data_IF_949154077430
#
_entry.id   IF_949154077430
#
_cell.length_a   1.000
_cell.length_b   1.000
_cell.length_c   1.000
_cell.angle_alpha   90.00
_cell.angle_beta   90.00
_cell.angle_gamma   90.00
#
_symmetry.space_group_name_H-M   'P 1'
#
loop_
_entity.id
_entity.type
_entity.pdbx_description
1 polymer ?
#
# COMPACT_ATOMS: atom_id res chain seq x y z
N UNK A 1 8.34 0.03 27.71
CA UNK A 1 8.71 -1.40 26.69
C UNK A 1 7.36 -1.81 26.22
N UNK A 2 6.43 -1.60 26.09
CA UNK A 2 5.12 -2.28 25.97
C UNK A 2 4.62 -2.32 25.01
N UNK A 3 4.74 -0.23 24.76
CA UNK A 3 4.27 0.04 23.60
C UNK A 3 4.96 -0.54 22.10
N UNK A 4 6.63 -0.53 22.60
CA UNK A 4 6.91 -1.16 20.95
C UNK A 4 7.19 -2.38 20.95
N UNK A 5 6.89 -3.72 22.11
CA UNK A 5 6.28 -4.82 21.47
C UNK A 5 5.39 -5.29 20.89
N UNK A 6 4.16 -4.29 21.22
CA UNK A 6 3.03 -4.22 20.54
C UNK A 6 2.74 -3.89 19.17
N UNK A 7 3.34 -2.78 18.91
CA UNK A 7 3.76 -2.45 17.34
C UNK A 7 4.54 -3.58 16.79
N UNK A 8 5.80 -3.77 17.55
CA UNK A 8 5.93 -4.63 16.59
C UNK A 8 5.66 -6.20 16.31
N UNK A 9 5.15 -6.60 17.43
CA UNK A 9 3.95 -7.71 17.27
C UNK A 9 2.55 -7.64 16.19
N UNK A 10 1.90 -6.46 16.12
CA UNK A 10 1.25 -6.05 14.81
C UNK A 10 1.80 -6.22 13.78
N UNK A 11 2.72 -5.64 13.12
CA UNK A 11 3.57 -5.21 12.01
C UNK A 11 3.83 -6.57 11.73
N UNK A 12 4.47 -7.58 12.31
CA UNK A 12 4.98 -9.06 11.79
C UNK A 12 3.52 -9.82 11.45
N UNK A 13 2.70 -9.63 12.36
CA UNK A 13 1.36 -10.43 12.29
C UNK A 13 0.60 -10.23 11.05
N UNK A 14 0.21 -8.75 10.39
CA UNK A 14 -0.25 -8.07 9.57
C UNK A 14 0.42 -8.72 8.16
N UNK A 15 1.94 -8.26 8.38
CA UNK A 15 3.77 -8.97 7.19
C UNK A 15 2.85 -9.80 7.16
N UNK A 16 2.86 -11.09 7.98
CA UNK A 16 2.97 -12.86 7.92
C UNK A 16 1.59 -13.12 7.15
N UNK A 17 0.44 -12.22 8.06
CA UNK A 17 -0.69 -12.60 7.40
C UNK A 17 -1.01 -12.21 5.36
N UNK A 18 -0.93 -10.89 4.99
CA UNK A 18 -0.49 -10.11 3.82
C UNK A 18 0.48 -11.18 3.07
N UNK A 19 1.87 -11.60 3.19
CA UNK A 19 2.56 -12.59 2.33
C UNK A 19 1.90 -13.51 2.28
N UNK A 20 1.10 -14.47 3.02
CA UNK A 20 0.57 -15.54 3.17
C UNK A 20 -0.60 -15.76 2.18
N UNK A 21 -1.43 -14.46 2.13
CA UNK A 21 -2.60 -14.83 1.11
C UNK A 21 -2.42 -14.04 0.17
N UNK A 22 -0.99 -13.57 -0.20
CA UNK A 22 -0.33 -13.43 -1.64
C UNK A 22 0.45 -14.66 -1.90
N UNK A 23 0.73 -15.17 -1.20
CA UNK A 23 1.18 -16.48 -1.67
C UNK A 23 0.54 -17.59 -1.67
N UNK A 24 -0.46 -17.96 -1.13
CA UNK A 24 -1.98 -18.89 -1.30
C UNK A 24 -2.54 -18.72 -3.18
N UNK A 25 -2.78 -17.28 -2.88
CA UNK A 25 -3.08 -17.17 -4.31
C UNK A 25 -2.01 -17.25 -5.07
N UNK A 26 -1.23 -16.88 -4.89
CA UNK A 26 -0.03 -17.07 -6.47
C UNK A 26 0.50 -18.93 -6.26
N UNK A 27 0.27 -19.73 -5.41
CA UNK A 27 0.69 -21.19 -5.55
C UNK A 27 -0.57 -22.01 -5.18
N UNK A 28 -1.52 -21.69 -5.07
CA UNK A 28 -2.88 -22.18 -5.07
C UNK A 28 -3.76 -21.95 -6.26
N UNK A 29 -3.69 -21.20 -7.22
CA UNK A 29 -4.31 -20.68 -8.20
C UNK A 29 -3.61 -20.39 -9.44
N UNK A 30 -2.20 -19.42 -9.18
CA UNK A 30 -2.18 -18.75 -10.39
C UNK A 30 -0.89 -19.88 -11.20
N UNK A 31 -0.27 -20.75 -10.26
CA UNK A 31 0.80 -21.89 -10.69
C UNK A 31 -0.30 -23.12 -11.30
N UNK A 32 -1.02 -23.40 -10.56
CA UNK A 32 -1.40 -24.69 -10.99
C UNK A 32 -2.32 -24.58 -12.07
N UNK A 33 -3.12 -23.01 -12.22
CA UNK A 33 -4.06 -23.09 -13.59
C UNK A 33 -2.96 -22.58 -14.03
N UNK A 34 -1.73 -22.51 -14.53
CA UNK A 34 -0.55 -21.93 -15.60
C UNK A 34 -0.93 -20.60 -15.76
N UNK A 35 -1.26 -19.74 -15.00
CA UNK A 35 -1.35 -18.59 -15.28
C UNK A 35 -0.10 -17.47 -15.31
N UNK A 36 0.15 -16.44 -16.07
CA UNK A 36 1.59 -15.89 -15.97
C UNK A 36 2.00 -15.18 -14.96
N UNK A 37 3.05 -15.32 -14.33
CA UNK A 37 3.82 -14.92 -13.13
C UNK A 37 4.26 -13.69 -12.85
N UNK A 38 4.73 -13.28 -14.56
CA UNK A 38 4.90 -11.99 -14.58
C UNK A 38 3.58 -10.66 -14.32
N UNK A 39 2.24 -11.38 -14.96
CA UNK A 39 1.04 -11.04 -14.72
C UNK A 39 0.53 -10.93 -13.31
N UNK A 40 0.41 -11.72 -12.63
CA UNK A 40 0.23 -12.14 -11.34
C UNK A 40 1.19 -10.33 -10.38
N UNK A 41 2.68 -10.62 -10.81
CA UNK A 41 3.06 -9.67 -9.79
C UNK A 41 3.32 -8.37 -10.75
N UNK A 42 2.07 -7.88 -11.72
CA UNK A 42 1.68 -6.91 -12.76
C UNK A 42 0.80 -5.76 -12.19
N UNK A 43 0.25 -6.64 -10.78
CA UNK A 43 -0.86 -5.99 -10.08
C UNK A 43 -0.57 -5.44 -8.86
N UNK A 44 -0.93 -4.02 -8.79
CA UNK A 44 -0.27 -2.96 -8.27
C UNK A 44 -1.26 -3.79 -6.37
N UNK A 45 -2.33 -4.39 -6.38
CA UNK A 45 -2.73 -5.31 -5.22
C UNK A 45 -1.95 -6.11 -4.16
N UNK A 46 -1.18 -6.98 -5.49
CA UNK A 46 0.16 -7.81 -4.91
C UNK A 46 1.27 -7.03 -4.45
N UNK A 47 2.21 -6.07 -5.59
CA UNK A 47 3.25 -5.45 -5.12
C UNK A 47 2.92 -4.73 -3.87
N UNK A 48 1.58 -3.61 -3.76
CA UNK A 48 1.91 -3.36 -2.40
C UNK A 48 1.45 -3.97 -1.27
N UNK A 49 0.96 -5.13 -1.24
CA UNK A 49 1.08 -5.82 -0.43
C UNK A 49 2.13 -6.71 0.78
N UNK A 50 3.33 -6.90 -0.49
CA UNK A 50 4.92 -7.17 -0.55
C UNK A 50 4.99 -6.28 0.38
N UNK A 51 5.33 -5.01 -0.44
CA UNK A 51 5.80 -3.62 0.08
C UNK A 51 5.34 -3.50 1.26
N UNK A 52 4.20 -3.41 2.16
CA UNK A 52 3.81 -3.03 3.02
C UNK A 52 4.27 -4.07 4.22
N UNK A 53 4.24 -5.73 3.61
CA UNK A 53 5.21 -6.34 4.58
C UNK A 53 6.46 -6.34 4.63
N UNK A 54 7.22 -6.45 3.94
CA UNK A 54 8.59 -5.85 3.75
C UNK A 54 9.06 -4.78 5.19
N UNK A 55 8.37 -3.71 5.22
CA UNK A 55 8.55 -2.40 5.76
C UNK A 55 8.20 -2.77 7.31
N UNK A 56 6.65 -3.29 7.31
CA UNK A 56 6.41 -3.94 8.41
C UNK A 56 7.41 -4.69 9.35
N UNK A 57 8.09 -5.95 8.41
CA UNK A 57 8.87 -6.96 8.94
C UNK A 57 10.40 -5.86 9.14
N UNK A 58 10.78 -5.23 8.51
CA UNK A 58 12.15 -4.12 8.77
C UNK A 58 11.76 -3.44 9.85
N UNK A 59 10.86 -2.92 9.86
CA UNK A 59 10.07 -1.70 10.90
C UNK A 59 9.75 -2.10 12.32
N UNK A 60 9.40 -3.46 12.61
CA UNK A 60 9.08 -4.32 13.48
C UNK A 60 10.54 -4.74 14.46
N UNK A 61 11.18 -5.46 13.20
CA UNK A 61 12.72 -5.59 13.48
C UNK A 61 14.28 -4.84 14.22
N UNK A 62 14.14 -3.56 13.70
CA UNK A 62 14.38 -2.33 14.10
C UNK A 62 13.83 -1.94 15.26
N UNK A 63 12.81 -2.26 15.67
CA UNK A 63 12.27 -2.04 16.89
C UNK A 63 12.29 -2.65 18.68
N UNK A 64 12.11 -3.68 17.56
CA UNK A 64 12.95 -4.74 18.57
C UNK A 64 14.08 -5.30 18.93
N UNK A 65 15.06 -4.67 18.05
CA UNK A 65 16.31 -4.01 18.28
C UNK A 65 16.54 -2.97 19.17
N UNK A 66 15.53 -2.17 19.31
CA UNK A 66 15.71 -0.95 20.06
C UNK A 66 16.40 0.52 18.97
N UNK A 67 16.34 0.16 18.19
CA UNK A 67 17.05 0.91 16.62
C UNK A 67 15.86 2.16 16.54
N UNK A 68 15.95 3.20 16.88
CA UNK A 68 15.07 4.39 16.47
C UNK A 68 15.05 4.70 14.45
N UNK A 69 13.76 4.70 14.22
CA UNK A 69 13.36 4.69 12.78
C UNK A 69 13.57 6.39 12.73
N UNK A 70 15.00 6.21 11.77
CA UNK A 70 15.23 7.16 10.74
C UNK A 70 14.17 7.84 10.06
N UNK A 71 14.62 9.09 9.53
CA UNK A 71 13.35 9.79 8.67
C UNK A 71 12.96 9.21 7.29
N UNK A 72 13.96 8.10 6.51
CA UNK A 72 13.92 7.65 5.99
C UNK A 72 13.13 6.43 6.09
N UNK A 73 13.65 5.56 6.53
CA UNK A 73 12.26 4.42 7.43
C UNK A 73 10.95 5.12 7.82
N UNK A 74 10.71 6.20 8.34
CA UNK A 74 9.03 6.73 8.54
C UNK A 74 8.84 6.87 7.11
N UNK A 75 9.18 7.73 6.62
CA UNK A 75 8.40 8.34 5.12
C UNK A 75 8.34 7.20 3.83
N UNK A 76 9.34 5.45 4.09
CA UNK A 76 8.88 4.58 3.48
C UNK A 76 7.68 4.04 3.82
N UNK A 77 7.69 4.01 5.53
CA UNK A 77 6.32 3.51 6.22
C UNK A 77 5.27 4.81 5.49
N UNK A 78 5.39 5.79 5.29
CA UNK A 78 4.26 6.59 4.75
C UNK A 78 3.81 6.30 3.39
N UNK A 79 4.48 5.74 2.79
CA UNK A 79 4.33 5.18 1.28
C UNK A 79 3.70 4.39 0.97
N UNK A 80 4.18 2.87 1.74
CA UNK A 80 3.60 1.66 1.30
C UNK A 80 1.88 2.27 2.45
N UNK A 81 1.93 2.89 3.29
CA UNK A 81 0.70 2.70 4.18
C UNK A 81 -0.66 3.77 2.68
N UNK A 82 -0.15 4.41 2.05
CA UNK A 82 -0.89 5.23 1.30
C UNK A 82 -0.87 4.40 -0.15
N UNK A 83 0.62 3.62 0.05
CA UNK A 83 -0.01 2.44 -1.91
C UNK A 83 -1.03 1.45 -1.27
N UNK A 84 -0.93 0.89 0.07
CA UNK A 84 -2.44 -0.30 0.31
C UNK A 84 -3.69 0.40 0.72
N UNK A 85 -3.83 1.96 1.37
CA UNK A 85 -5.04 2.01 1.38
C UNK A 85 -5.39 2.39 -0.04
N UNK A 86 -4.73 2.84 -0.85
CA UNK A 86 -4.98 3.14 -2.28
C UNK A 86 -5.90 2.34 -2.57
N UNK A 87 -5.05 0.99 -2.25
CA UNK A 87 -5.46 -0.28 -3.24
C UNK A 87 -7.30 -0.63 -2.19
N UNK A 88 -6.90 -0.54 -1.29
CA UNK A 88 -8.35 -0.94 -0.15
C UNK A 88 -9.42 0.18 -1.02
N UNK A 89 -9.40 1.32 -1.24
CA UNK A 89 -10.13 2.56 -1.92
C UNK A 89 -10.77 2.15 -2.62
N UNK A 90 -9.77 1.74 -3.74
CA UNK A 90 -9.87 1.81 -5.49
C UNK A 90 -10.70 0.30 -5.41
N UNK A 91 -10.38 -0.87 -5.20
CA UNK A 91 -11.24 -2.22 -4.71
C UNK A 91 -12.45 -1.61 -4.22
N UNK A 92 -12.87 -1.14 -3.32
CA UNK A 92 -14.12 -1.09 -3.12
C UNK A 92 -15.03 -0.11 -3.80
N UNK A 93 -14.33 0.68 -4.39
CA UNK A 93 -15.36 1.54 -5.52
C UNK A 93 -15.50 1.32 -7.03
N UNK A 94 -14.37 0.87 -7.38
CA UNK A 94 -13.85 0.27 -8.64
C UNK A 94 -14.33 -1.30 -9.16
N UNK A 95 -13.56 -1.79 -8.57
CA UNK A 95 -12.90 -3.51 -8.21
C UNK A 95 -14.13 -4.53 -7.57
N UNK A 96 -14.41 -4.37 -6.86
CA UNK A 96 -15.36 -4.91 -6.29
C UNK A 96 -16.42 -5.60 -7.04
N UNK A 97 -16.83 -5.88 -7.83
CA UNK A 97 -17.79 -6.21 -8.50
C UNK A 97 -17.06 -6.67 -10.13
N UNK A 98 -15.84 -6.52 -9.90
CA UNK A 98 -15.44 -6.57 -11.37
C UNK A 98 -14.66 -8.04 -11.04
N UNK A 99 -15.16 -9.29 -12.43
CA UNK A 99 -14.62 -10.70 -12.33
C UNK A 99 -12.61 -10.26 -12.62
N UNK A 100 -12.11 -10.32 -11.85
CA UNK A 100 -10.84 -10.44 -11.66
C UNK A 100 -9.67 -11.83 -12.01
N UNK A 101 -11.04 -12.90 -11.82
CA UNK A 101 -10.78 -14.34 -12.00
C UNK A 101 -10.74 -14.94 -10.57
N UNK A 102 -10.20 -16.15 -10.53
CA UNK A 102 -10.56 -16.60 -9.26
C UNK A 102 -9.85 -16.36 -8.16
N UNK A 103 -10.43 -15.63 -7.54
CA UNK A 103 -9.54 -15.00 -6.48
C UNK A 103 -10.63 -15.76 -4.94
N UNK A 104 -9.18 -16.24 -4.11
CA UNK A 104 -9.98 -16.82 -2.99
C UNK A 104 -10.53 -15.99 -1.82
N UNK A 105 -11.54 -15.94 -1.38
CA UNK A 105 -12.22 -15.15 -1.05
C UNK A 105 -11.96 -14.64 0.46
N UNK A 106 -11.30 -15.23 1.01
CA UNK A 106 -10.37 -14.79 2.47
C UNK A 106 -9.11 -14.34 2.09
N UNK A 107 -8.48 -14.40 1.22
CA UNK A 107 -7.25 -13.59 0.46
C UNK A 107 -7.80 -12.25 -0.43
N UNK A 108 -8.87 -12.54 -0.70
CA UNK A 108 -9.41 -11.15 -1.29
C UNK A 108 -9.87 -10.17 -0.03
N UNK A 109 -10.56 -10.54 0.95
CA UNK A 109 -10.57 -9.73 2.19
C UNK A 109 -9.32 -9.70 2.33
N UNK A 110 -8.33 -10.11 3.08
CA UNK A 110 -7.20 -9.88 3.58
C UNK A 110 -6.15 -8.93 2.35
N UNK A 111 -6.26 -8.98 1.06
CA UNK A 111 -5.30 -7.72 0.51
C UNK A 111 -6.14 -6.75 0.45
N UNK A 112 -7.74 -6.95 0.31
CA UNK A 112 -8.42 -5.18 -0.23
C UNK A 112 -8.92 -4.77 1.32
N UNK A 113 -9.10 -5.28 2.09
CA UNK A 113 -9.57 -4.84 3.18
C UNK A 113 -9.11 -4.98 4.75
N UNK A 114 -8.40 -6.11 5.37
CA UNK A 114 -7.63 -6.12 6.36
C UNK A 114 -6.16 -5.43 6.42
N UNK A 115 -5.69 -6.11 5.43
CA UNK A 115 -4.69 -5.17 5.49
C UNK A 115 -4.12 -3.64 5.26
N UNK A 116 -5.16 -2.80 4.42
CA UNK A 116 -5.28 -1.71 3.80
C UNK A 116 -5.50 -1.27 5.56
N UNK A 117 -6.92 -1.67 6.29
CA UNK A 117 -7.15 -1.24 7.73
C UNK A 117 -6.09 -1.26 8.60
N UNK A 118 -5.15 -2.41 8.85
CA UNK A 118 -4.26 -2.59 9.48
C UNK A 118 -2.89 -1.58 9.44
N UNK A 119 -2.75 -0.94 7.99
CA UNK A 119 -1.38 -0.20 7.76
C UNK A 119 -2.19 0.93 8.44
N UNK A 120 -3.34 1.52 7.74
CA UNK A 120 -3.97 2.78 8.06
C UNK A 120 -3.59 2.83 9.80
N UNK A 121 -4.59 2.35 10.30
CA UNK A 121 -4.39 2.17 11.98
C UNK A 121 -3.03 1.91 12.84
N UNK A 122 -2.05 1.15 12.16
CA UNK A 122 -1.36 1.70 12.49
C UNK A 122 -0.02 2.88 12.59
N UNK A 123 -0.57 3.50 11.26
CA UNK A 123 0.16 4.75 10.62
C UNK A 123 -0.53 5.88 12.28
N UNK A 124 -2.06 5.91 12.77
CA UNK A 124 -2.68 6.29 13.48
C UNK A 124 -2.47 6.05 14.64
N UNK A 125 -1.96 5.22 15.53
CA UNK A 125 -1.93 4.48 16.82
C UNK A 125 -0.13 4.96 16.71
N UNK A 126 1.40 4.48 15.80
CA UNK A 126 2.33 4.60 15.83
C UNK A 126 2.45 5.79 14.98
N UNK A 127 2.48 7.51 15.13
CA UNK A 127 2.42 8.09 15.12
C UNK A 127 4.41 8.77 14.42
N UNK A 128 4.35 9.41 13.26
CA UNK A 128 6.05 9.48 12.95
C UNK A 128 6.00 10.11 14.75
N UNK A 129 7.63 10.18 14.94
CA UNK A 129 7.79 11.11 15.80
C UNK A 129 8.50 12.80 15.62
N UNK A 130 8.87 12.85 14.20
CA UNK A 130 9.15 13.89 13.40
C UNK A 130 8.51 14.52 12.23
N UNK A 131 8.02 15.66 12.18
CA UNK A 131 7.08 16.07 10.94
C UNK A 131 7.90 15.80 9.53
N UNK A 132 7.18 14.84 8.78
CA UNK A 132 7.35 14.57 7.13
C UNK A 132 7.37 15.85 6.44
N UNK A 133 8.61 16.00 5.97
CA UNK A 133 8.57 17.47 4.83
C UNK A 133 7.33 17.37 3.43
N UNK A 134 7.56 18.37 2.97
CA UNK A 134 6.67 18.06 1.71
C UNK A 134 7.06 17.35 0.59
N UNK A 135 8.10 17.21 0.66
CA UNK A 135 9.29 16.17 -0.61
C UNK A 135 8.82 14.70 -0.37
N UNK A 136 8.17 14.13 1.19
CA UNK A 136 7.78 13.27 1.03
C UNK A 136 6.43 12.62 0.52
N UNK A 137 5.83 13.69 -0.19
CA UNK A 137 4.72 13.34 -0.92
C UNK A 137 5.16 13.19 -2.11
N UNK A 138 5.84 14.11 -2.92
CA UNK A 138 6.56 13.84 -3.94
C UNK A 138 7.50 12.39 -4.28
N UNK A 139 7.78 11.87 -3.40
CA UNK A 139 8.60 10.69 -3.24
C UNK A 139 7.49 9.37 -3.05
N UNK A 140 6.76 9.87 -2.31
CA UNK A 140 5.59 8.34 -2.10
C UNK A 140 4.38 8.92 -3.79
N UNK A 141 4.62 9.28 -4.43
CA UNK A 141 4.15 9.89 -6.01
C UNK A 141 5.07 8.93 -6.72
N UNK A 142 6.18 8.50 -6.78
CA UNK A 142 7.16 8.08 -7.20
C UNK A 142 6.96 6.94 -8.31
N UNK A 143 6.38 5.71 -7.46
CA UNK A 143 5.59 4.55 -7.21
C UNK A 143 4.48 4.18 -8.00
N UNK A 144 3.56 5.01 -7.75
CA UNK A 144 2.54 4.97 -8.28
C UNK A 144 2.34 5.29 -9.84
N UNK A 145 3.48 6.40 -10.15
CA UNK A 145 3.75 6.90 -11.50
C UNK A 145 4.74 5.88 -12.24
N UNK A 146 5.64 5.27 -12.02
CA UNK A 146 6.35 4.48 -12.02
C UNK A 146 5.11 3.16 -12.32
N UNK A 147 4.43 2.76 -12.10
CA UNK A 147 3.61 1.76 -12.39
C UNK A 147 2.48 1.78 -13.47
N UNK A 148 2.23 2.89 -13.36
CA UNK A 148 1.28 3.52 -14.62
C UNK A 148 1.81 3.39 -16.16
N UNK A 149 3.32 3.64 -15.60
CA UNK A 149 4.00 3.97 -16.70
C UNK A 149 4.53 2.37 -17.19
N UNK A 150 4.82 1.66 -16.87
CA UNK A 150 4.71 0.58 -16.85
C UNK A 150 3.57 -0.77 -17.28
N UNK A 151 2.61 -0.33 -16.48
CA UNK A 151 1.42 -0.73 -16.66
C UNK A 151 0.63 -0.38 -18.26
N UNK A 152 1.40 0.43 -18.61
CA UNK A 152 0.66 1.04 -19.82
C UNK A 152 1.79 0.60 -21.22
N UNK A 153 2.81 0.47 -21.07
CA UNK A 153 3.69 0.17 -22.00
C UNK A 153 3.80 -1.11 -21.98
N UNK A 154 3.73 -1.44 -21.11
CA UNK A 154 3.71 -3.32 -20.89
C UNK A 154 1.99 -4.05 -21.66
N UNK A 155 1.23 -3.38 -21.05
CA UNK A 155 -0.36 -3.22 -22.03
C UNK A 155 -0.01 -3.25 -23.54
N UNK A 156 0.40 -2.62 -23.91
CA UNK A 156 0.68 -1.69 -25.41
C UNK A 156 1.67 -2.93 -26.31
N UNK A 157 2.21 -3.59 -25.32
CA UNK A 157 3.59 -4.36 -25.80
C UNK A 157 2.86 -6.03 -25.81
N UNK A 158 2.13 -6.16 -24.68
CA UNK A 158 1.62 -7.60 -24.26
C UNK A 158 0.05 -8.11 -24.34
N UNK A 159 -0.92 -6.89 -25.03
CA UNK A 159 -2.53 -6.89 -24.87
C UNK A 159 -2.80 -6.83 -23.50
N UNK A 160 -1.90 -7.01 -22.19
CA UNK A 160 -2.15 -7.60 -20.75
C UNK A 160 -1.93 -6.22 -19.96
N UNK A 161 -3.52 -6.17 -19.72
CA UNK A 161 -3.25 -4.67 -18.71
C UNK A 161 -4.10 -5.41 -17.59
N UNK A 162 -3.53 -5.04 -16.38
CA UNK A 162 -3.79 -5.43 -14.91
C UNK A 162 -5.08 -5.09 -14.64
N UNK A 163 -5.43 -4.40 -14.99
CA UNK A 163 -7.10 -3.48 -14.66
C UNK A 163 -7.59 -3.04 -16.15
N UNK A 164 -8.75 -3.44 -15.96
CA UNK A 164 -9.76 -2.73 -16.94
C UNK A 164 -9.82 -1.23 -17.64
N UNK A 165 -9.64 -0.44 -16.50
CA UNK A 165 -9.23 0.69 -16.64
C UNK A 165 -8.14 1.32 -16.95
N UNK A 166 -7.04 0.49 -17.35
CA UNK A 166 -6.09 0.38 -18.33
C UNK A 166 -5.91 0.08 -20.04
N UNK A 167 -7.27 -0.85 -20.26
CA UNK A 167 -7.18 -1.00 -21.17
C UNK A 167 -7.62 -0.13 -22.11
N UNK A 168 -7.20 0.36 -23.43
CA UNK A 168 -7.73 0.90 -24.30
C UNK A 168 -9.07 0.61 -24.75
N UNK A 169 -8.81 -0.67 -25.06
CA UNK A 169 -10.23 -1.86 -25.58
C UNK A 169 -11.79 -1.23 -24.72
N UNK A 170 -11.65 -1.53 -23.36
CA UNK A 170 -12.35 -1.62 -22.49
C UNK A 170 -12.56 0.44 -22.33
N UNK A 171 -12.05 1.32 -22.40
CA UNK A 171 -12.17 2.82 -22.06
C UNK A 171 -12.14 3.13 -23.46
N UNK A 172 -12.52 3.12 -24.22
CA UNK A 172 -12.77 3.28 -25.78
C UNK A 172 -11.09 3.99 -26.48
N UNK A 173 -10.22 4.02 -26.18
CA UNK A 173 -9.24 4.46 -26.50
C UNK A 173 -8.62 4.97 -25.41
N UNK A 174 -7.37 5.46 -26.22
CA UNK A 174 -6.44 5.95 -24.98
C UNK A 174 -6.86 7.24 -24.29
N UNK A 175 -7.51 7.94 -24.43
CA UNK A 175 -7.94 9.10 -24.10
C UNK A 175 -8.91 8.65 -22.50
N UNK A 176 -9.91 8.14 -22.93
CA UNK A 176 -10.30 7.31 -21.56
C UNK A 176 -9.37 6.93 -20.67
N UNK A 177 -8.70 6.13 -21.38
CA UNK A 177 -7.60 5.36 -20.15
C UNK A 177 -6.76 6.72 -19.63
N UNK A 178 -6.25 7.69 -20.01
CA UNK A 178 -6.01 9.06 -19.50
C UNK A 178 -6.75 9.45 -18.68
N UNK A 179 -8.12 9.90 -18.47
CA UNK A 179 -8.86 10.42 -17.71
C UNK A 179 -8.43 9.47 -16.59
N UNK A 180 -8.91 7.95 -16.63
CA UNK A 180 -8.63 7.42 -15.48
C UNK A 180 -7.38 7.11 -14.33
N UNK A 181 -6.48 7.64 -15.48
CA UNK A 181 -4.96 7.67 -14.93
C UNK A 181 -5.09 9.09 -13.92
N UNK A 182 -5.60 9.72 -14.72
CA UNK A 182 -5.60 11.56 -14.17
C UNK A 182 -6.44 11.31 -12.46
N UNK A 183 -7.66 10.54 -12.87
CA UNK A 183 -8.23 10.38 -11.61
C UNK A 183 -7.40 9.46 -10.28
N UNK A 184 -6.59 8.35 -10.77
CA UNK A 184 -5.86 7.70 -9.79
C UNK A 184 -5.11 8.78 -9.37
N UNK A 185 -4.17 9.44 -10.18
CA UNK A 185 -2.77 10.40 -9.78
C UNK A 185 -3.47 11.29 -8.98
N UNK A 186 -4.91 11.89 -8.82
CA UNK A 186 -5.02 12.89 -8.18
C UNK A 186 -5.93 11.88 -6.42
N UNK A 187 -5.77 10.72 -6.66
CA UNK A 187 -6.56 10.18 -5.45
C UNK A 187 -5.06 9.87 -4.73
N UNK A 188 -4.20 9.62 -5.68
CA UNK A 188 -2.62 8.90 -5.05
C UNK A 188 -2.46 10.53 -3.68
N UNK A 189 -2.71 11.46 -5.09
CA UNK A 189 -1.76 12.62 -4.00
C UNK A 189 -2.96 13.10 -2.82
N UNK A 190 -4.26 13.12 -2.78
CA UNK A 190 -4.48 13.43 -2.21
C UNK A 190 -4.33 12.25 -0.62
N UNK A 191 -4.68 11.61 -1.09
CA UNK A 191 -4.51 10.37 -0.15
C UNK A 191 -3.17 10.74 0.58
N UNK A 192 -1.81 10.91 -0.27
CA UNK A 192 -0.28 11.26 0.19
C UNK A 192 -0.81 11.92 1.24
N UNK A 193 -1.23 13.42 0.94
CA UNK A 193 -1.43 14.71 1.80
C UNK A 193 -2.00 14.46 2.99
N UNK A 194 -3.19 13.38 3.03
CA UNK A 194 -3.86 13.23 4.31
C UNK A 194 -3.01 12.54 5.26
N UNK A 195 -2.44 11.14 4.50
CA UNK A 195 -1.69 10.27 5.50
C UNK A 195 -0.54 11.26 6.17
N UNK A 196 0.66 11.90 5.19
CA UNK A 196 1.39 13.16 6.18
C UNK A 196 1.19 14.03 6.70
N UNK A 197 -0.30 14.69 6.74
CA UNK A 197 -0.89 15.65 7.40
C UNK A 197 -1.19 14.70 8.74
N UNK A 198 -1.90 14.02 8.59
CA UNK A 198 -2.84 12.97 10.02
C UNK A 198 -1.20 12.49 10.11
N UNK A 199 -0.27 12.13 9.88
CA UNK A 199 0.97 11.84 10.76
C UNK A 199 1.78 12.91 11.26
N UNK A 200 1.92 13.48 10.82
CA UNK A 200 2.38 15.27 11.54
C UNK A 200 1.50 15.33 12.82
N UNK A 201 0.11 15.98 12.44
CA UNK A 201 -0.55 16.47 13.63
C UNK A 201 -0.25 15.16 15.19
N UNK A 202 -0.89 14.52 14.18
CA UNK A 202 -0.64 13.15 15.74
C UNK A 202 0.53 12.79 16.01
N UNK A 203 1.46 13.15 15.70
CA UNK A 203 3.46 13.57 15.94
C UNK A 203 3.14 14.80 17.40
N UNK A 204 2.80 15.75 16.45
CA UNK A 204 2.63 17.01 17.29
C UNK A 204 2.13 17.04 18.42
N UNK A 205 1.08 16.50 18.73
CA UNK A 205 0.25 16.05 19.52
C UNK A 205 0.67 15.41 20.67
N UNK A 206 0.94 14.03 20.09
CA UNK A 206 1.50 13.04 21.05
C UNK A 206 3.13 13.77 21.49
N UNK A 207 4.24 14.63 21.08
CA UNK A 207 5.13 15.47 21.47
C UNK A 207 4.56 16.21 22.90
N UNK A 208 3.95 17.09 22.27
CA UNK A 208 3.61 18.21 23.58
C UNK A 208 2.86 17.31 24.95
N UNK A 209 1.81 16.09 24.80
CA UNK A 209 1.75 15.29 25.80
C UNK A 209 2.36 14.84 26.37
N UNK A 210 4.00 13.94 25.79
CA UNK A 210 4.99 13.05 26.37
C UNK A 210 5.39 14.91 27.26
N UNK A 211 5.98 15.62 26.63
CA UNK A 211 6.47 16.70 27.58
C UNK A 211 6.03 17.43 28.98
N UNK A 212 4.50 17.35 28.75
CA UNK A 212 3.66 18.23 29.57
C UNK A 212 3.67 16.63 30.95
N UNK A 213 3.85 15.83 30.27
CA UNK A 213 4.08 14.79 31.65
C UNK A 213 4.99 14.86 32.62
N UNK A 214 5.82 15.85 31.81
CA UNK A 214 7.68 15.78 32.65
C UNK A 214 7.70 16.90 33.70
N UNK A 215 6.38 17.74 33.17
CA UNK A 215 6.53 19.02 33.74
C UNK A 215 5.78 19.01 34.98
#
# INVERSE_FOLDING_TARGET
>A
MGSRIVAAVFRLFFAALSLTAVGVQFFAVTVPQGHSILNFFSYFTNLSNIIVSIVFIVSAVRLLRGVAPSMSDVAVRGASVVYIAFVGLVFNTLLRDVDLGGLIPWVNAVVHFIVPIAAVVDWLIWPPRRPLPWSSVLYWMIFPAVYVAYSLIRGAITDFYPYPFFSPVIQNGYGGVAAYCAVMIVGFLVLAVLIRWLGNALGAARVRRDEASVA
#
